data_IF_725726096420
#
_entry.id   IF_725726096420
#
_cell.length_a   1.000
_cell.length_b   1.000
_cell.length_c   1.000
_cell.angle_alpha   90.00
_cell.angle_beta   90.00
_cell.angle_gamma   90.00
#
_symmetry.space_group_name_H-M   'P 1'
#
loop_
_entity.id
_entity.type
_entity.pdbx_description
1 polymer ?
#
# COMPACT_ATOMS: atom_id res chain seq x y z
N UNK A 1 37.05 10.56 -6.73
CA UNK A 1 36.14 9.67 -7.30
C UNK A 1 34.64 10.31 -5.39
N UNK A 2 34.06 11.25 -6.04
CA UNK A 2 32.94 11.97 -5.48
C UNK A 2 31.86 11.47 -5.80
N UNK A 3 31.18 10.44 -5.73
CA UNK A 3 29.74 10.22 -6.95
C UNK A 3 28.59 11.31 -6.52
N UNK A 4 28.62 12.31 -7.30
CA UNK A 4 27.90 13.31 -7.14
C UNK A 4 26.13 12.59 -7.14
N UNK A 5 25.82 11.91 -6.05
CA UNK A 5 24.67 11.86 -5.71
C UNK A 5 23.61 12.85 -5.19
N UNK A 6 22.99 13.95 -6.09
CA UNK A 6 22.14 14.76 -5.93
C UNK A 6 21.38 15.04 -5.02
N UNK A 7 21.56 15.57 -3.42
CA UNK A 7 20.36 14.62 -2.57
C UNK A 7 19.27 15.66 -2.58
N UNK A 8 19.46 16.51 -3.85
CA UNK A 8 17.65 16.92 -4.02
C UNK A 8 16.40 16.36 -4.49
N UNK A 9 16.84 15.28 -5.56
CA UNK A 9 16.42 14.18 -6.54
C UNK A 9 16.20 13.34 -5.07
N UNK A 10 16.73 12.80 -4.69
CA UNK A 10 16.02 12.02 -3.69
C UNK A 10 15.20 12.93 -2.48
N UNK A 11 15.33 14.09 -2.19
CA UNK A 11 13.93 14.31 -1.31
C UNK A 11 13.24 14.62 -1.94
N UNK A 12 13.42 15.29 -3.04
CA UNK A 12 11.95 15.11 -3.92
C UNK A 12 10.92 13.66 -4.13
N UNK A 13 11.70 12.58 -4.27
CA UNK A 13 11.47 11.30 -4.44
C UNK A 13 10.91 10.90 -3.19
N UNK A 14 11.12 10.91 -1.83
CA UNK A 14 10.92 10.53 -0.59
C UNK A 14 9.69 11.49 -0.09
N UNK A 15 9.50 12.84 -0.53
CA UNK A 15 8.18 13.40 -0.41
C UNK A 15 7.20 12.63 -0.86
N UNK A 16 7.23 12.60 -2.65
CA UNK A 16 6.91 11.92 -3.78
C UNK A 16 5.85 10.95 -2.73
N UNK A 17 7.25 9.84 -2.28
CA UNK A 17 6.75 8.45 -1.67
C UNK A 17 5.75 8.72 -0.76
N UNK A 18 6.26 9.65 0.14
CA UNK A 18 4.80 9.84 1.76
C UNK A 18 3.48 10.45 1.67
N UNK A 19 3.34 11.01 0.78
CA UNK A 19 2.27 11.86 -0.37
C UNK A 19 1.63 10.81 -0.73
N UNK A 20 2.25 9.47 -1.18
CA UNK A 20 1.39 8.07 -1.87
C UNK A 20 1.40 7.58 -1.42
N UNK A 21 2.05 7.54 -0.38
CA UNK A 21 2.58 5.99 0.70
C UNK A 21 0.49 5.15 0.90
N UNK A 22 -0.56 6.07 1.30
CA UNK A 22 -1.42 5.79 1.28
C UNK A 22 -2.09 5.23 0.31
N UNK A 23 -2.29 5.69 -0.54
CA UNK A 23 -3.03 5.00 -2.04
C UNK A 23 -1.90 3.85 -3.11
N UNK A 24 -0.57 4.18 -2.25
CA UNK A 24 0.24 2.56 -1.95
C UNK A 24 -0.70 1.79 -1.14
N UNK A 25 -0.46 1.76 -0.36
CA UNK A 25 -1.04 0.60 0.99
C UNK A 25 -2.70 0.02 0.67
N UNK A 26 -3.66 1.34 0.06
CA UNK A 26 -4.92 1.20 -0.70
C UNK A 26 -4.85 0.36 -2.21
N UNK A 27 -3.82 0.58 -2.37
CA UNK A 27 -4.19 0.07 -3.93
C UNK A 27 -4.67 0.65 -5.15
N UNK A 28 -4.74 1.88 -4.29
CA UNK A 28 -5.47 3.08 -5.66
C UNK A 28 -4.54 3.79 -6.65
N UNK A 29 -3.26 3.24 -6.31
CA UNK A 29 -2.04 3.84 -7.57
C UNK A 29 -2.19 2.78 -8.43
N UNK A 30 -1.66 3.55 -9.86
CA UNK A 30 -1.63 3.21 -10.87
C UNK A 30 -0.80 2.15 -10.63
N UNK A 31 -0.47 0.79 -11.73
CA UNK A 31 0.83 -0.32 -11.74
C UNK A 31 1.96 0.02 -11.97
N UNK A 32 2.13 1.57 -12.80
CA UNK A 32 3.52 2.24 -13.33
C UNK A 32 3.89 2.80 -12.19
N UNK A 33 2.94 3.58 -11.75
CA UNK A 33 3.41 4.76 -10.49
C UNK A 33 3.89 3.52 -9.12
N UNK A 34 3.27 2.64 -8.93
CA UNK A 34 3.25 1.41 -7.80
C UNK A 34 4.75 0.70 -8.33
N UNK A 35 5.02 0.12 -9.38
CA UNK A 35 6.39 0.20 -9.67
C UNK A 35 7.59 1.23 -9.25
N UNK A 36 7.39 2.25 -9.58
CA UNK A 36 8.34 3.40 -9.43
C UNK A 36 8.29 3.85 -7.83
N UNK A 37 7.24 3.27 -6.68
CA UNK A 37 7.21 3.76 -5.51
C UNK A 37 7.83 2.24 -4.68
N UNK A 38 8.01 1.41 -5.19
CA UNK A 38 8.59 -0.29 -5.27
C UNK A 38 10.33 0.16 -5.55
N UNK A 39 10.56 0.74 -6.28
CA UNK A 39 11.82 0.91 -6.20
C UNK A 39 12.76 1.80 -5.77
N UNK A 40 11.72 3.12 -5.45
CA UNK A 40 12.52 4.11 -4.31
C UNK A 40 11.99 3.24 -2.80
N UNK A 41 10.97 2.27 -2.65
CA UNK A 41 11.45 1.95 -1.44
C UNK A 41 12.85 0.87 -0.97
N UNK A 42 12.90 0.21 -2.20
CA UNK A 42 14.05 -0.80 -2.25
C UNK A 42 15.40 0.24 -2.20
N UNK A 43 15.43 1.31 -2.72
CA UNK A 43 16.50 2.63 -2.55
C UNK A 43 16.45 3.34 -1.58
N UNK A 44 15.40 3.66 -0.49
CA UNK A 44 15.30 4.08 0.40
C UNK A 44 15.35 3.30 1.76
N UNK A 45 16.03 3.56 3.14
CA UNK A 45 15.92 2.78 4.10
C UNK A 45 14.43 3.29 4.71
N UNK A 46 15.14 4.40 4.86
CA UNK A 46 13.81 5.89 6.00
C UNK A 46 12.33 5.64 4.81
N UNK A 47 12.35 5.37 3.59
CA UNK A 47 10.76 5.26 3.41
C UNK A 47 9.94 3.81 3.10
N UNK A 48 11.32 2.57 3.51
CA UNK A 48 10.90 1.80 3.83
C UNK A 48 10.60 1.59 5.39
N UNK A 49 10.83 2.18 6.22
CA UNK A 49 10.64 2.84 7.22
C UNK A 49 9.12 3.07 7.71
N UNK A 50 8.84 3.98 7.17
CA UNK A 50 7.86 4.47 7.26
C UNK A 50 6.69 3.53 6.92
N UNK A 51 6.43 3.33 5.43
CA UNK A 51 5.89 2.55 4.36
C UNK A 51 5.62 1.37 5.66
N UNK A 52 6.34 0.45 6.52
CA UNK A 52 5.98 -0.55 7.51
C UNK A 52 5.54 -0.08 8.60
N UNK A 53 5.70 0.86 8.84
CA UNK A 53 4.34 1.95 10.17
C UNK A 53 3.49 2.10 9.74
N UNK A 54 3.61 2.88 8.61
CA UNK A 54 1.86 2.89 7.90
C UNK A 54 1.42 1.69 7.50
N UNK A 55 1.87 0.53 7.38
CA UNK A 55 0.79 -0.55 6.82
C UNK A 55 0.53 -1.30 8.58
N UNK A 56 1.53 -1.14 9.29
CA UNK A 56 0.94 -1.77 10.43
C UNK A 56 -0.47 -0.97 11.32
N UNK A 57 0.08 0.09 11.26
CA UNK A 57 -0.89 1.40 11.49
C UNK A 57 -2.77 0.55 10.93
N UNK A 58 -2.28 0.72 9.52
CA UNK A 58 -3.58 0.18 9.03
C UNK A 58 -3.95 -0.58 8.83
N UNK A 59 -3.23 -2.20 8.93
CA UNK A 59 -3.61 -3.10 9.91
C UNK A 59 -4.35 -3.36 10.90
N UNK A 60 -3.31 -2.40 12.20
CA UNK A 60 -4.34 -2.14 13.30
C UNK A 60 -5.98 -2.01 13.19
N UNK A 61 -6.02 -0.36 12.37
CA UNK A 61 -7.22 -0.20 12.02
C UNK A 61 -8.00 -1.16 11.84
N UNK A 62 -7.86 -1.98 10.69
CA UNK A 62 -8.68 -3.03 10.26
C UNK A 62 -9.13 -3.91 11.12
N UNK A 63 -8.49 -4.28 11.86
CA UNK A 63 -8.60 -5.03 12.89
C UNK A 63 -10.01 -4.21 13.87
N UNK A 64 -9.83 -3.08 13.97
CA UNK A 64 -10.40 -2.57 14.88
C UNK A 64 -12.04 -2.42 14.18
N UNK A 65 -11.81 -1.96 12.87
CA UNK A 65 -13.00 -1.96 12.11
C UNK A 65 -13.86 -4.12 12.32
N UNK A 66 -14.85 -3.61 12.84
CA UNK A 66 -15.67 -4.83 12.79
C UNK A 66 -16.12 -5.54 11.79
N UNK A 67 -15.65 -6.35 11.42
CA UNK A 67 -16.57 -6.91 10.14
C UNK A 67 -17.85 -6.98 10.31
N UNK A 68 -18.54 -6.17 8.34
CA UNK A 68 -19.56 -6.11 8.63
C UNK A 68 -19.71 -7.13 7.51
N UNK A 69 -20.39 -8.16 8.87
CA UNK A 69 -21.04 -9.52 8.21
C UNK A 69 -22.00 -9.46 6.91
N UNK A 70 -21.64 -9.44 5.58
CA UNK A 70 -22.78 -9.41 4.50
C UNK A 70 -23.81 -10.16 4.99
N UNK A 71 -24.97 -10.09 4.97
CA UNK A 71 -26.54 -10.57 5.31
C UNK A 71 -26.01 -11.80 4.34
N UNK A 72 -27.05 -12.75 5.60
CA UNK A 72 -27.36 -14.28 4.91
C UNK A 72 -27.68 -14.49 3.76
N UNK A 73 -28.42 -14.06 3.28
CA UNK A 73 -29.00 -13.86 1.65
C UNK A 73 -27.80 -13.67 0.98
N UNK A 74 -26.72 -12.79 1.06
CA UNK A 74 -25.85 -12.85 0.56
C UNK A 74 -24.82 -13.75 0.57
N UNK A 75 -24.62 -14.33 1.33
CA UNK A 75 -23.81 -15.10 1.73
C UNK A 75 -24.44 -16.84 1.04
N UNK A 76 -25.58 -17.17 1.04
CA UNK A 76 -25.96 -18.18 0.10
C UNK A 76 -25.92 -18.21 -0.87
N UNK A 77 -26.10 -16.75 -1.83
CA UNK A 77 -25.74 -16.76 -3.21
C UNK A 77 -24.60 -17.32 -3.70
N UNK A 78 -23.33 -16.59 -3.16
CA UNK A 78 -22.14 -16.57 -3.13
C UNK A 78 -22.22 -18.21 -2.78
N UNK A 79 -22.44 -19.43 -2.31
CA UNK A 79 -22.40 -20.69 -1.81
C UNK A 79 -22.96 -21.48 -3.01
N UNK A 80 -24.16 -20.95 -3.50
CA UNK A 80 -25.12 -21.11 -4.50
C UNK A 80 -23.78 -21.65 -5.94
N UNK A 81 -23.57 -19.93 -6.45
CA UNK A 81 -22.60 -20.49 -7.30
C UNK A 81 -20.96 -21.03 -7.16
N UNK A 82 -20.70 -21.18 -6.61
CA UNK A 82 -19.54 -21.97 -6.06
C UNK A 82 -19.85 -23.73 -6.39
N UNK A 83 -20.88 -23.86 -5.91
CA UNK A 83 -21.31 -25.13 -6.05
C UNK A 83 -21.96 -25.86 -7.54
N UNK A 84 -22.42 -24.72 -8.49
CA UNK A 84 -22.68 -25.07 -9.67
C UNK A 84 -21.34 -24.71 -11.05
N UNK A 85 -20.20 -24.59 -10.34
CA UNK A 85 -19.46 -25.07 -11.26
C UNK A 85 -18.56 -26.12 -11.02
#
# INVERSE_FOLDING_TARGET
MIDDSNPECAEKACGWALDHLQEFLHGELSDEAADAFRHHLTACESCMDEADMEAAVSRALRRCQQPVHASIELRMRIVGLTLDS
#
